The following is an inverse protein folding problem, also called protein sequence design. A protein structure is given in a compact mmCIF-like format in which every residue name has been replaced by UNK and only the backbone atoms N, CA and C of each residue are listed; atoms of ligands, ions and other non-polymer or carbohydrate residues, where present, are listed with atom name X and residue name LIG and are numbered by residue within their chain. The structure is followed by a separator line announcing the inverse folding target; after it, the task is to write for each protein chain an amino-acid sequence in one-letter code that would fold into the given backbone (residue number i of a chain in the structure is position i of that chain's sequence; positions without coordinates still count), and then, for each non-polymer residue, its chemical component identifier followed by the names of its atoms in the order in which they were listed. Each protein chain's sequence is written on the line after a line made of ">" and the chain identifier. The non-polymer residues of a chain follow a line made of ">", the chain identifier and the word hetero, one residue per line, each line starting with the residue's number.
data_IF_882296979364
#
_entry.id   IF_882296979364
#
_cell.length_a   1.000
_cell.length_b   1.000
_cell.length_c   1.000
_cell.angle_alpha   90.00
_cell.angle_beta   90.00
_cell.angle_gamma   90.00
#
_symmetry.space_group_name_H-M   'P 1'
#
loop_
_entity.id
_entity.type
_entity.pdbx_description
1 polymer ?
#
# COMPACT_ATOMS: atom_id res chain seq x y z
N UNK A 1 13.90 -5.38 -7.23
CA UNK A 1 13.20 -4.64 -5.93
C UNK A 1 11.96 -4.84 -5.84
N UNK A 2 11.50 -5.38 -4.73
CA UNK A 2 10.16 -5.62 -4.31
C UNK A 2 9.44 -4.00 -4.57
N UNK A 3 8.40 -4.29 -5.11
CA UNK A 3 7.44 -3.25 -5.47
C UNK A 3 6.06 -3.38 -5.09
N UNK A 4 5.37 -2.32 -4.24
CA UNK A 4 4.29 -2.38 -3.70
C UNK A 4 3.25 -2.40 -4.51
N UNK A 5 1.87 -2.54 -4.62
CA UNK A 5 0.88 -3.04 -5.30
C UNK A 5 0.33 -1.40 -5.61
N UNK A 6 -0.16 -1.22 -6.67
CA UNK A 6 -0.40 0.51 -7.37
C UNK A 6 -0.73 1.00 -6.10
N UNK A 7 -2.02 0.86 -5.88
CA UNK A 7 -3.21 1.01 -5.13
C UNK A 7 -2.95 1.34 -3.35
N UNK A 8 -2.04 0.99 -3.39
CA UNK A 8 -1.24 0.98 -2.11
C UNK A 8 0.07 2.68 -2.44
N UNK A 9 0.47 2.81 -3.87
CA UNK A 9 1.14 3.70 -4.08
C UNK A 9 0.52 5.39 -3.87
N UNK A 10 -1.22 4.51 -3.93
CA UNK A 10 -1.66 6.09 -4.16
C UNK A 10 -2.29 6.12 -2.84
N UNK A 11 -2.66 5.06 -2.23
CA UNK A 11 -3.59 5.66 -0.95
C UNK A 11 -2.50 5.66 0.23
N UNK A 12 -1.23 5.49 0.46
CA UNK A 12 -0.36 5.57 1.49
C UNK A 12 0.19 7.28 1.96
N UNK A 13 0.66 7.57 0.85
CA UNK A 13 1.12 9.21 0.49
C UNK A 13 0.28 9.82 1.26
N UNK A 14 0.89 10.84 1.71
CA UNK A 14 0.52 12.05 2.66
C UNK A 14 -0.27 11.62 4.30
N UNK A 15 -0.40 10.19 4.41
CA UNK A 15 -0.63 9.91 6.13
C UNK A 15 0.24 10.41 7.07
N UNK A 16 -0.25 10.45 7.54
CA UNK A 16 0.52 11.27 9.24
C UNK A 16 1.12 10.48 10.13
N UNK A 17 1.65 10.28 11.00
CA UNK A 17 2.21 9.98 11.87
C UNK A 17 0.79 9.53 13.16
N UNK A 18 0.91 8.25 13.38
CA UNK A 18 -0.28 8.31 14.29
C UNK A 18 -1.86 7.95 13.21
N UNK A 19 -1.59 7.96 12.28
CA UNK A 19 -3.00 7.73 11.85
C UNK A 19 -2.84 6.39 11.62
N UNK A 20 -4.81 5.91 11.40
CA UNK A 20 -4.75 4.65 10.78
C UNK A 20 -5.69 5.02 9.71
N UNK A 21 -5.76 4.45 8.73
CA UNK A 21 -6.58 4.60 7.42
C UNK A 21 -6.66 3.60 6.71
N UNK A 22 -8.09 3.65 6.46
CA UNK A 22 -8.82 2.10 5.76
C UNK A 22 -9.03 2.68 4.27
N UNK A 23 -8.96 1.69 3.37
CA UNK A 23 -8.80 2.13 1.93
C UNK A 23 -8.94 0.79 1.11
N UNK A 24 -10.00 0.76 0.11
CA UNK A 24 -10.41 -0.38 -0.89
C UNK A 24 -9.67 0.06 -2.30
N UNK A 25 -9.04 -1.46 -2.58
CA UNK A 25 -7.98 -1.26 -3.84
C UNK A 25 -8.36 -2.58 -4.73
N UNK A 26 -9.53 -1.68 -5.45
CA UNK A 26 -9.55 -2.60 -7.16
C UNK A 26 -8.54 -3.86 -7.40
N UNK A 27 -9.18 -4.78 -7.55
CA UNK A 27 -8.42 -5.94 -7.77
C UNK A 27 -6.89 -5.47 -8.99
N UNK A 28 -7.52 -4.81 -10.40
CA UNK A 28 -6.56 -4.42 -11.25
C UNK A 28 -5.45 -3.35 -10.55
N UNK A 29 -5.71 -2.52 -9.45
CA UNK A 29 -4.95 -1.68 -9.10
C UNK A 29 -4.04 -2.86 -7.86
N UNK A 30 -4.58 -4.04 -7.59
CA UNK A 30 -3.90 -5.12 -6.39
C UNK A 30 -2.70 -6.22 -7.62
N UNK A 31 -3.35 -7.58 -7.56
CA UNK A 31 -2.79 -8.82 -8.34
C UNK A 31 -3.38 -9.26 -9.87
N UNK A 32 -4.08 -8.01 -9.54
CA UNK A 32 -5.42 -8.35 -11.41
C UNK A 32 -5.64 -9.96 -11.37
N UNK A 33 -5.92 -10.22 -12.73
CA UNK A 33 -6.37 -11.60 -12.80
C UNK A 33 -5.41 -12.72 -12.45
N UNK A 34 -4.02 -12.31 -12.06
CA UNK A 34 -3.22 -13.71 -12.06
C UNK A 34 -3.36 -13.54 -10.40
N UNK A 35 -3.50 -12.76 -9.07
CA UNK A 35 -3.52 -13.11 -8.19
C UNK A 35 -2.44 -13.14 -7.56
N UNK A 36 -1.95 -13.85 -6.11
CA UNK A 36 -0.96 -14.15 -5.61
C UNK A 36 -0.93 -15.42 -4.89
N UNK A 37 -1.13 -16.21 -5.39
CA UNK A 37 -1.37 -17.77 -5.26
C UNK A 37 -0.39 -18.29 -4.25
N UNK A 38 -0.50 -18.98 -3.27
CA UNK A 38 -2.17 -19.43 -2.90
C UNK A 38 -2.95 -18.29 -2.23
N UNK A 39 -2.20 -17.50 -2.14
CA UNK A 39 -2.90 -16.87 -0.65
C UNK A 39 -4.69 -15.61 -1.58
N UNK A 40 -3.81 -15.06 -2.42
CA UNK A 40 -4.67 -14.08 -3.27
C UNK A 40 -5.07 -15.07 -4.50
N UNK A 41 -6.66 -14.73 -4.48
CA UNK A 41 -7.22 -15.22 -5.74
C UNK A 41 -6.95 -14.35 -7.22
N UNK A 42 -7.04 -14.91 -8.49
CA UNK A 42 -7.42 -14.04 -9.47
C UNK A 42 -8.48 -13.13 -9.49
N UNK A 43 -8.66 -11.49 -10.02
CA UNK A 43 -9.55 -10.97 -9.74
C UNK A 43 -9.87 -10.40 -8.14
N UNK A 44 -9.45 -10.44 -7.13
CA UNK A 44 -9.12 -10.43 -5.72
C UNK A 44 -9.24 -8.51 -5.66
N UNK A 45 -10.46 -7.99 -5.15
CA UNK A 45 -10.59 -7.05 -4.85
C UNK A 45 -9.56 -6.79 -2.93
N UNK A 46 -8.95 -6.11 -2.79
CA UNK A 46 -8.37 -5.83 -1.33
C UNK A 46 -8.77 -4.98 -0.82
N UNK A 47 -8.94 -4.68 0.58
CA UNK A 47 -9.49 -3.81 2.13
C UNK A 47 -8.08 -3.71 2.79
N UNK A 48 -7.67 -2.57 2.98
CA UNK A 48 -6.80 -2.58 3.83
C UNK A 48 -6.90 -1.75 5.14
N UNK A 49 -6.69 -2.05 6.26
CA UNK A 49 -6.32 -0.93 7.40
C UNK A 49 -4.93 -0.86 7.61
N UNK A 50 -4.52 0.08 7.73
CA UNK A 50 -3.02 0.64 7.76
C UNK A 50 -2.55 1.46 8.82
N UNK A 51 -1.73 1.33 9.30
CA UNK A 51 -1.26 2.43 10.71
C UNK A 51 0.07 2.60 10.98
N UNK A 52 0.17 4.32 10.82
CA UNK A 52 1.50 5.02 10.27
C UNK A 52 2.34 4.54 11.50
N UNK A 53 3.14 3.87 11.65
CA UNK A 53 3.68 3.75 13.33
C UNK A 53 5.05 4.47 13.54
N UNK A 54 5.82 4.98 12.09
CA UNK A 54 6.89 5.24 12.29
C UNK A 54 7.29 5.73 11.18
N UNK A 55 8.09 7.20 10.70
CA UNK A 55 8.16 7.54 9.13
C UNK A 55 9.96 8.03 9.79
N UNK A 56 11.00 7.22 8.95
CA UNK A 56 12.08 7.92 8.94
C UNK A 56 12.49 8.50 7.92
N UNK A 57 12.89 9.75 8.37
CA UNK A 57 12.95 11.10 7.31
C UNK A 57 14.89 11.19 7.12
N UNK A 58 15.74 9.86 7.60
CA UNK A 58 17.15 10.22 7.28
C UNK A 58 17.68 9.78 5.97
N UNK A 59 16.62 9.16 5.41
CA UNK A 59 17.04 9.04 3.72
C UNK A 59 16.56 9.89 2.96
N UNK A 60 16.26 10.91 2.99
CA UNK A 60 15.93 12.14 2.28
C UNK A 60 16.58 13.56 2.45
N UNK A 61 17.91 13.95 1.27
CA UNK A 61 18.74 14.68 1.40
C UNK A 61 17.74 16.18 1.12
N UNK A 62 16.98 16.40 1.54
CA UNK A 62 16.05 17.46 1.09
C UNK A 62 15.20 18.13 2.15
N UNK A 63 15.60 17.84 3.87
CA UNK A 63 15.24 17.83 4.97
C UNK A 63 16.91 18.02 6.10
N UNK A 64 17.61 18.56 4.92
CA UNK A 64 18.74 19.14 5.88
C UNK A 64 19.03 20.77 5.65
#
# INVERSE_FOLDING_TARGET
>A
MLQVIQGYELAVPGMCLGETRAFHVPSHLAYGEHGYPPTIPPNADLYFVVDLVYLDRSNNPNFN
#
